data_IF_893600833446
#
_entry.id   IF_893600833446
#
_cell.length_a   1.000
_cell.length_b   1.000
_cell.length_c   1.000
_cell.angle_alpha   90.00
_cell.angle_beta   90.00
_cell.angle_gamma   90.00
#
_symmetry.space_group_name_H-M   'P 1'
#
loop_
_entity.id
_entity.type
_entity.pdbx_description
1 polymer ?
#
# COMPACT_ATOMS: atom_id res chain seq x y z
N UNK A 1 -40.26 -27.13 22.88
CA UNK A 1 -39.00 -26.27 22.30
C UNK A 1 -37.31 -26.25 22.53
N UNK A 2 -36.84 -26.73 21.97
CA UNK A 2 -35.61 -26.90 21.78
C UNK A 2 -34.58 -25.58 21.56
N UNK A 3 -34.19 -24.74 23.11
CA UNK A 3 -33.25 -23.93 22.45
C UNK A 3 -31.97 -24.65 21.91
N UNK A 4 -31.44 -23.73 20.83
CA UNK A 4 -30.10 -23.81 20.42
C UNK A 4 -29.47 -23.23 21.02
N UNK A 5 -28.40 -24.10 21.92
CA UNK A 5 -26.60 -23.13 22.14
C UNK A 5 -26.09 -22.80 20.98
N UNK A 6 -26.16 -21.61 20.58
CA UNK A 6 -25.36 -20.97 19.80
C UNK A 6 -23.86 -20.44 20.92
N UNK A 7 -22.88 -21.38 20.34
CA UNK A 7 -21.49 -21.73 20.69
C UNK A 7 -21.10 -20.41 19.58
N UNK A 8 -20.68 -19.54 20.50
CA UNK A 8 -20.05 -18.36 19.52
C UNK A 8 -18.54 -18.56 19.40
N UNK A 9 -18.38 -19.92 18.91
CA UNK A 9 -16.51 -19.79 19.04
C UNK A 9 -15.94 -18.84 17.37
N UNK A 10 -15.91 -18.03 17.86
CA UNK A 10 -14.63 -17.25 17.10
C UNK A 10 -13.75 -17.79 16.86
N UNK A 11 -13.01 -17.90 15.90
CA UNK A 11 -11.98 -18.88 15.51
C UNK A 11 -10.61 -17.73 16.15
N UNK A 12 -10.52 -18.05 17.46
CA UNK A 12 -9.17 -18.19 18.46
C UNK A 12 -8.28 -18.51 17.45
N UNK A 13 -7.33 -17.61 16.88
CA UNK A 13 -6.13 -18.03 15.93
C UNK A 13 -5.34 -18.03 17.34
N UNK A 14 -4.99 -19.83 17.80
CA UNK A 14 -4.53 -20.49 18.71
C UNK A 14 -3.31 -19.94 17.87
N UNK A 15 -2.02 -18.77 18.32
CA UNK A 15 -0.77 -19.04 18.06
C UNK A 15 -0.40 -20.75 19.22
N UNK A 16 -0.46 -21.09 18.39
CA UNK A 16 0.05 -22.54 19.27
C UNK A 16 1.73 -22.32 18.85
N UNK A 17 2.89 -21.92 19.77
CA UNK A 17 3.61 -21.88 19.60
C UNK A 17 4.61 -23.43 19.52
N UNK A 18 3.77 -24.35 18.39
CA UNK A 18 4.35 -25.51 18.23
C UNK A 18 6.29 -25.56 18.81
N UNK A 19 6.37 -26.24 20.33
CA UNK A 19 7.69 -26.72 20.59
C UNK A 19 8.31 -27.16 19.61
N UNK A 20 9.25 -26.17 19.77
CA UNK A 20 10.39 -26.67 18.11
C UNK A 20 10.76 -25.87 16.76
N UNK A 21 9.70 -25.10 17.27
CA UNK A 21 10.07 -24.00 16.20
C UNK A 21 11.70 -22.67 16.17
N UNK A 22 12.32 -22.71 15.25
CA UNK A 22 13.52 -22.16 15.38
C UNK A 22 12.91 -20.69 14.97
N UNK A 23 13.81 -19.36 15.28
CA UNK A 23 13.72 -18.29 15.12
C UNK A 23 15.07 -17.66 14.21
N UNK A 24 14.65 -17.11 12.73
CA UNK A 24 15.39 -17.00 12.56
C UNK A 24 15.25 -15.59 12.23
N UNK A 25 16.41 -14.59 12.04
CA UNK A 25 16.71 -13.20 11.70
C UNK A 25 16.81 -13.02 9.92
N UNK A 26 15.81 -12.25 9.85
CA UNK A 26 16.21 -11.33 8.44
C UNK A 26 16.16 -9.90 8.33
N UNK A 27 17.73 -9.98 7.85
CA UNK A 27 17.73 -8.02 7.34
C UNK A 27 17.33 -7.31 6.64
N UNK A 28 16.81 -6.64 7.10
CA UNK A 28 15.96 -5.39 5.84
C UNK A 28 16.39 -3.68 6.08
N UNK A 29 17.53 -3.84 5.08
CA UNK A 29 18.17 -2.16 5.60
C UNK A 29 18.32 -1.95 6.58
N UNK A 30 18.15 -0.90 7.64
CA UNK A 30 18.37 -0.94 9.06
C UNK A 30 17.54 -1.76 9.61
N UNK A 31 16.48 -2.33 9.59
CA UNK A 31 15.73 -3.01 9.94
C UNK A 31 15.80 -4.68 10.57
N UNK A 32 15.78 -4.74 11.88
CA UNK A 32 15.54 -6.87 11.40
C UNK A 32 14.27 -7.08 12.10
N UNK A 33 14.23 -8.35 11.39
CA UNK A 33 12.72 -8.99 11.57
C UNK A 33 13.27 -10.48 11.98
N UNK A 34 12.66 -11.31 13.07
CA UNK A 34 12.39 -11.90 13.31
C UNK A 34 11.03 -13.00 12.96
N UNK A 35 11.75 -14.43 12.29
CA UNK A 35 10.72 -14.84 11.33
C UNK A 35 10.98 -16.13 12.14
N UNK A 36 9.96 -17.29 12.59
CA UNK A 36 9.57 -17.99 12.79
C UNK A 36 9.76 -19.27 12.10
N UNK A 37 10.54 -20.48 11.99
CA UNK A 37 10.29 -21.50 11.07
C UNK A 37 10.37 -22.78 11.59
N UNK A 38 9.53 -23.78 11.52
CA UNK A 38 9.10 -24.77 11.64
C UNK A 38 10.14 -25.85 12.38
N UNK A 39 9.81 -26.51 13.29
CA UNK A 39 10.89 -27.21 13.02
C UNK A 39 11.68 -28.78 12.53
N UNK A 40 10.24 -28.86 11.56
CA UNK A 40 9.98 -30.42 10.35
C UNK A 40 10.86 -29.70 9.64
N UNK A 41 10.94 -28.10 9.18
CA UNK A 41 11.60 -27.69 7.87
C UNK A 41 13.23 -28.26 7.97
N UNK A 42 13.26 -28.98 6.80
CA UNK A 42 14.96 -28.98 5.76
C UNK A 42 15.27 -27.49 6.03
N UNK A 43 17.03 -27.26 5.78
CA UNK A 43 18.25 -26.07 6.05
C UNK A 43 17.39 -25.43 4.13
N UNK A 44 16.79 -26.22 3.46
CA UNK A 44 16.31 -25.62 1.77
C UNK A 44 15.09 -25.00 1.94
N UNK A 45 14.00 -25.56 3.09
CA UNK A 45 12.68 -25.42 3.19
C UNK A 45 12.87 -23.83 4.08
N UNK A 46 13.53 -23.71 5.15
CA UNK A 46 14.10 -22.94 6.20
C UNK A 46 14.42 -21.42 5.35
N UNK A 47 15.56 -21.84 4.09
CA UNK A 47 16.28 -20.57 3.24
C UNK A 47 14.98 -20.19 2.28
N UNK A 48 14.01 -21.08 1.89
CA UNK A 48 13.08 -20.52 1.27
C UNK A 48 12.06 -19.74 1.96
N UNK A 49 11.79 -19.91 2.96
CA UNK A 49 10.31 -19.30 3.93
C UNK A 49 11.49 -17.95 4.13
N UNK A 50 12.44 -18.25 4.82
CA UNK A 50 12.93 -16.92 5.15
C UNK A 50 13.32 -15.78 3.55
N UNK A 51 13.80 -16.37 2.63
CA UNK A 51 13.88 -15.38 1.38
C UNK A 51 12.44 -15.24 0.61
N UNK A 52 11.29 -16.14 0.78
CA UNK A 52 10.12 -15.45 0.22
C UNK A 52 9.70 -14.25 1.59
N UNK A 53 9.98 -14.60 2.89
CA UNK A 53 9.51 -13.64 3.49
C UNK A 53 10.19 -11.98 3.24
N UNK A 54 11.34 -12.07 3.16
CA UNK A 54 12.53 -11.43 2.69
C UNK A 54 11.94 -10.18 1.40
N UNK A 55 11.73 -11.27 0.44
CA UNK A 55 11.59 -11.03 -0.65
C UNK A 55 10.10 -10.20 -0.63
N UNK A 56 9.12 -10.29 -0.13
CA UNK A 56 7.92 -9.52 0.08
C UNK A 56 7.69 -8.22 1.06
N UNK A 57 9.07 -8.81 2.20
CA UNK A 57 9.39 -7.21 2.93
C UNK A 57 9.87 -5.80 2.38
N UNK A 58 11.21 -6.48 1.32
CA UNK A 58 11.65 -5.70 0.30
C UNK A 58 10.55 -5.26 -0.58
N UNK A 59 9.62 -5.75 -1.60
CA UNK A 59 8.57 -5.18 -2.18
C UNK A 59 7.97 -4.22 -1.98
N UNK A 60 7.38 -4.46 -0.36
CA UNK A 60 6.78 -3.52 0.21
C UNK A 60 7.06 -2.24 0.39
N UNK A 61 8.82 -1.93 0.73
CA UNK A 61 9.47 -0.87 1.38
C UNK A 61 9.09 -0.13 -0.37
N UNK A 62 9.94 -1.09 -1.44
CA UNK A 62 9.89 -0.76 -2.61
C UNK A 62 8.73 0.07 -3.25
N UNK A 63 7.72 -0.34 -2.50
CA UNK A 63 6.55 0.31 -3.12
C UNK A 63 5.84 1.26 -2.11
N UNK A 64 5.87 1.20 -0.65
CA UNK A 64 5.87 2.61 0.04
C UNK A 64 6.84 3.96 -0.18
N UNK A 65 8.43 3.36 -0.54
CA UNK A 65 9.02 4.77 -0.82
C UNK A 65 8.81 4.90 -2.49
N UNK A 66 8.49 4.32 -4.11
CA UNK A 66 7.42 5.09 -4.41
C UNK A 66 6.16 5.51 -4.64
N UNK A 67 5.31 5.08 -3.60
CA UNK A 67 4.14 6.25 -3.05
C UNK A 67 4.61 7.61 -2.40
N UNK A 68 5.74 7.55 -1.94
CA UNK A 68 5.89 8.78 -0.94
C UNK A 68 6.81 9.43 -1.74
N UNK A 69 7.22 8.86 -2.58
CA UNK A 69 7.71 9.64 -4.45
C UNK A 69 6.96 10.54 -5.04
N UNK A 70 5.78 9.74 -5.41
CA UNK A 70 4.28 10.31 -5.89
C UNK A 70 4.04 11.25 -5.01
N UNK A 71 3.86 11.65 -3.67
CA UNK A 71 3.58 12.77 -3.04
C UNK A 71 4.01 14.07 -3.53
N UNK A 72 5.46 13.76 -4.10
CA UNK A 72 6.10 15.20 -3.80
C UNK A 72 5.78 15.72 -5.31
N UNK A 73 4.91 15.12 -6.06
CA UNK A 73 4.43 15.37 -7.67
C UNK A 73 3.35 17.21 -7.08
N UNK A 74 3.21 18.09 -7.44
CA UNK A 74 2.77 18.86 -6.80
C UNK A 74 1.17 18.63 -7.47
N UNK A 75 0.24 18.58 -6.42
CA UNK A 75 -1.21 18.28 -6.08
C UNK A 75 -1.68 19.02 -7.66
N UNK A 76 -1.99 17.87 -8.28
CA UNK A 76 -2.88 18.83 -9.68
C UNK A 76 -3.90 18.97 -9.73
N UNK A 77 -5.02 19.99 -10.47
CA UNK A 77 -6.27 19.73 -10.48
C UNK A 77 -6.71 18.43 -10.99
N UNK A 78 -7.69 17.67 -11.30
CA UNK A 78 -8.19 16.73 -12.07
C UNK A 78 -8.61 17.61 -13.48
N UNK A 79 -7.85 17.02 -14.21
CA UNK A 79 -8.05 17.93 -15.58
C UNK A 79 -9.52 17.52 -16.25
N UNK A 80 -10.11 16.59 -16.12
CA UNK A 80 -11.69 16.51 -16.45
C UNK A 80 -12.83 17.11 -15.72
N UNK A 81 -12.60 17.61 -14.74
CA UNK A 81 -13.41 18.30 -13.82
C UNK A 81 -13.39 19.98 -14.81
N UNK A 82 -11.61 20.37 -14.98
CA UNK A 82 -11.47 21.53 -15.10
C UNK A 82 -11.54 21.88 -16.89
N UNK A 83 -11.93 20.53 -17.40
CA UNK A 83 -12.30 21.02 -18.67
C UNK A 83 -13.90 21.08 -18.76
N UNK A 84 -15.00 20.08 -18.06
CA UNK A 84 -15.95 20.23 -17.65
C UNK A 84 -16.22 21.90 -17.36
N UNK A 85 -15.77 22.10 -16.43
CA UNK A 85 -16.33 23.21 -15.63
C UNK A 85 -15.81 24.80 -17.22
N UNK A 86 -14.57 24.35 -18.28
CA UNK A 86 -14.19 25.60 -18.54
C UNK A 86 -15.25 25.23 -19.99
N UNK A 87 -15.88 24.05 -20.53
CA UNK A 87 -16.89 24.47 -20.95
C UNK A 87 -18.17 24.47 -20.64
N UNK A 88 -18.37 24.84 -19.81
CA UNK A 88 -19.99 25.50 -19.04
C UNK A 88 -19.96 26.63 -19.41
N UNK A 89 -18.35 27.38 -19.28
CA UNK A 89 -18.69 28.40 -19.93
C UNK A 89 -18.27 29.10 -21.22
N UNK A 90 -18.25 28.12 -21.88
CA UNK A 90 -18.23 28.06 -23.74
C UNK A 90 -16.62 28.17 -24.48
N UNK A 91 -15.86 27.69 -23.29
CA UNK A 91 -14.19 27.33 -23.85
C UNK A 91 -14.04 25.49 -24.45
N UNK A 92 -13.51 25.35 -25.84
CA UNK A 92 -13.14 24.27 -26.04
C UNK A 92 -11.63 23.99 -25.51
N UNK A 93 -10.45 25.11 -25.31
CA UNK A 93 -9.57 24.81 -24.91
C UNK A 93 -9.52 25.10 -23.14
N UNK A 94 -8.69 24.52 -22.80
CA UNK A 94 -8.25 24.65 -21.43
C UNK A 94 -7.02 23.84 -21.40
N UNK A 95 -6.30 24.25 -19.66
CA UNK A 95 -4.85 24.34 -19.55
C UNK A 95 -4.91 22.94 -19.57
N UNK A 96 -4.00 21.83 -19.31
CA UNK A 96 -4.08 20.07 -18.91
C UNK A 96 -3.40 20.22 -17.60
N UNK A 97 -2.10 21.02 -17.14
CA UNK A 97 -1.20 21.17 -16.19
C UNK A 97 -1.73 22.12 -15.20
N UNK A 98 -2.43 22.05 -14.07
CA UNK A 98 -2.93 23.08 -13.18
C UNK A 98 -2.63 22.79 -11.95
N UNK A 99 -1.55 23.31 -11.02
CA UNK A 99 -1.28 22.89 -9.46
C UNK A 99 -2.77 23.41 -8.78
N UNK A 100 -2.72 22.48 -7.97
CA UNK A 100 -4.44 23.13 -7.05
C UNK A 100 -4.19 24.30 -6.00
N UNK A 101 -5.03 25.43 -6.38
CA UNK A 101 -5.01 26.45 -6.04
C UNK A 101 -4.57 27.62 -6.81
N UNK A 102 -4.22 27.03 -8.17
CA UNK A 102 -3.72 27.80 -9.43
C UNK A 102 -5.06 27.90 -10.49
N UNK A 103 -5.82 27.58 -9.97
CA UNK A 103 -7.39 27.30 -11.20
C UNK A 103 -7.35 29.06 -11.78
N UNK A 104 -7.66 29.98 -10.83
CA UNK A 104 -8.11 31.10 -11.35
C UNK A 104 -7.02 31.75 -12.38
N UNK A 105 -5.54 31.60 -11.87
CA UNK A 105 -4.55 31.83 -12.63
C UNK A 105 -4.31 31.31 -13.97
N UNK A 106 -4.88 29.98 -14.13
CA UNK A 106 -5.29 29.56 -14.79
C UNK A 106 -6.28 29.66 -16.20
N UNK A 107 -7.27 30.08 -15.54
CA UNK A 107 -8.19 30.33 -15.99
C UNK A 107 -8.25 31.93 -16.89
N UNK A 108 -7.35 33.15 -16.03
CA UNK A 108 -6.86 34.06 -16.61
C UNK A 108 -6.43 34.42 -17.87
N UNK A 109 -5.36 33.14 -17.59
CA UNK A 109 -4.64 32.97 -18.62
C UNK A 109 -5.56 32.54 -20.16
N UNK A 110 -6.36 31.98 -19.80
CA UNK A 110 -7.37 31.51 -20.74
C UNK A 110 -7.80 32.06 -21.86
N UNK A 111 -8.40 33.16 -20.82
CA UNK A 111 -9.32 34.30 -21.88
C UNK A 111 -8.13 35.23 -22.97
N UNK A 112 -6.83 35.20 -23.29
CA UNK A 112 -6.48 35.74 -23.84
C UNK A 112 -6.11 34.74 -24.77
#
# INVERSE_FOLDING_TARGET
MAEAELSDGGPEASNESTEGDETVTVALGDAEVSVSIPADADEAEAAAIASAVGAHLHDRQVAAAAAAAENDEPDRVDAWKLASRMKSRGRSRWPKDVRRGEEWKAAARSFY
#
